data_IF_623737106215
#
_entry.id   IF_623737106215
#
_cell.length_a   1.000
_cell.length_b   1.000
_cell.length_c   1.000
_cell.angle_alpha   90.00
_cell.angle_beta   90.00
_cell.angle_gamma   90.00
#
_symmetry.space_group_name_H-M   'P 1'
#
loop_
_entity.id
_entity.type
_entity.pdbx_description
1 polymer ?
#
# COMPACT_ATOMS: atom_id res chain seq x y z
N UNK A 1 11.78 27.33 -2.64
CA UNK A 1 12.78 26.30 -2.38
C UNK A 1 13.06 25.04 -3.68
N UNK A 2 14.36 24.32 -3.68
CA UNK A 2 14.26 23.82 -5.06
C UNK A 2 13.36 21.95 -4.30
N UNK A 3 12.66 21.35 -5.12
CA UNK A 3 11.91 20.48 -4.50
C UNK A 3 12.93 19.04 -4.34
N UNK A 4 13.99 19.12 -5.14
CA UNK A 4 14.80 17.99 -5.45
C UNK A 4 15.94 18.31 -4.08
N UNK A 5 16.23 19.29 -3.45
CA UNK A 5 16.58 19.37 -1.76
C UNK A 5 16.18 18.49 -0.73
N UNK A 6 14.12 18.79 -0.76
CA UNK A 6 13.80 18.32 0.39
C UNK A 6 13.98 16.92 0.49
N UNK A 7 13.87 16.14 -0.63
CA UNK A 7 13.72 15.08 -1.35
C UNK A 7 14.97 14.89 -0.99
N UNK A 8 16.43 14.97 -1.04
CA UNK A 8 17.66 14.52 -0.79
C UNK A 8 17.54 14.69 1.14
N UNK A 9 16.95 15.79 1.60
CA UNK A 9 17.01 15.79 2.73
C UNK A 9 15.93 14.96 3.63
N UNK A 10 15.13 14.47 2.82
CA UNK A 10 14.12 13.56 3.53
C UNK A 10 14.73 12.15 3.55
N UNK A 11 15.28 11.94 2.29
CA UNK A 11 16.07 10.52 2.24
C UNK A 11 17.20 9.97 3.53
N UNK A 12 18.41 10.92 3.61
CA UNK A 12 19.22 11.24 4.29
C UNK A 12 18.31 10.98 5.13
N UNK A 13 17.65 11.77 6.15
CA UNK A 13 16.68 11.95 7.48
C UNK A 13 16.27 10.12 7.35
N UNK A 14 15.62 9.79 6.89
CA UNK A 14 15.25 8.33 6.52
C UNK A 14 16.14 7.26 6.55
N UNK A 15 17.51 7.50 5.87
CA UNK A 15 18.51 6.49 5.98
C UNK A 15 18.62 6.40 7.50
N UNK A 16 19.45 7.67 8.05
CA UNK A 16 19.90 7.46 9.01
C UNK A 16 19.22 7.06 10.46
N UNK A 17 17.23 7.71 9.99
CA UNK A 17 16.27 6.66 11.19
C UNK A 17 17.10 5.29 11.33
N UNK A 18 16.88 4.75 9.96
CA UNK A 18 16.84 3.34 9.74
C UNK A 18 18.40 2.80 10.32
N UNK A 19 19.64 3.34 9.98
CA UNK A 19 20.99 2.91 9.97
C UNK A 19 21.04 3.08 11.96
N UNK A 20 21.18 4.23 12.26
CA UNK A 20 20.97 4.27 13.75
C UNK A 20 19.37 4.12 15.00
N UNK A 21 18.49 4.64 14.77
CA UNK A 21 17.30 4.48 15.80
C UNK A 21 17.06 3.14 15.68
N UNK A 22 16.91 2.56 14.25
CA UNK A 22 16.45 1.23 13.48
C UNK A 22 17.45 0.08 14.30
N UNK A 23 19.03 0.56 13.96
CA UNK A 23 19.48 -0.34 14.52
C UNK A 23 19.47 -0.69 16.70
N UNK A 24 19.25 0.54 17.23
CA UNK A 24 19.96 1.11 18.38
C UNK A 24 18.17 0.17 19.27
N UNK A 25 17.44 0.66 18.39
CA UNK A 25 15.71 -0.25 18.74
C UNK A 25 15.93 -1.91 18.67
N UNK A 26 16.75 -2.27 17.71
CA UNK A 26 16.70 -3.41 17.91
C UNK A 26 17.76 -4.45 18.60
N UNK A 27 18.57 -3.42 18.86
CA UNK A 27 20.00 -4.08 20.33
C UNK A 27 18.94 -3.90 21.32
N UNK A 28 18.33 -2.78 21.81
CA UNK A 28 17.55 -2.20 23.12
C UNK A 28 15.92 -3.78 23.24
N UNK A 29 15.45 -3.78 22.15
CA UNK A 29 14.47 -5.17 22.30
C UNK A 29 15.37 -6.57 22.26
N UNK A 30 16.58 -6.68 22.09
CA UNK A 30 17.34 -7.79 22.54
C UNK A 30 16.70 -9.00 20.94
N UNK A 31 17.13 -8.29 19.76
CA UNK A 31 16.50 -8.91 18.85
C UNK A 31 17.62 -9.74 18.21
N UNK A 32 18.03 -11.18 18.00
CA UNK A 32 18.77 -11.62 17.89
C UNK A 32 18.79 -12.26 16.50
N UNK A 33 19.35 -11.85 15.45
CA UNK A 33 19.98 -12.38 13.67
C UNK A 33 19.53 -13.36 13.51
N UNK A 34 20.55 -13.86 14.57
CA UNK A 34 20.33 -15.64 13.91
C UNK A 34 19.23 -16.99 14.67
N UNK A 35 18.51 -16.07 15.63
CA UNK A 35 17.17 -16.69 16.48
C UNK A 35 16.83 -17.00 15.23
N UNK A 36 15.99 -18.36 14.84
CA UNK A 36 15.41 -19.18 13.90
C UNK A 36 13.49 -18.29 13.97
N UNK A 37 13.04 -18.17 13.00
CA UNK A 37 11.77 -17.82 12.94
C UNK A 37 11.12 -18.79 13.05
N UNK A 38 9.52 -18.21 13.87
CA UNK A 38 8.63 -19.62 14.31
C UNK A 38 8.58 -20.55 13.02
N UNK A 39 8.34 -19.50 11.50
CA UNK A 39 8.21 -20.53 10.32
C UNK A 39 9.14 -21.13 10.21
N UNK A 40 10.17 -21.12 10.50
CA UNK A 40 11.39 -22.11 9.82
C UNK A 40 11.68 -23.40 11.35
N UNK A 41 11.01 -22.99 12.73
CA UNK A 41 11.30 -23.75 13.76
C UNK A 41 10.24 -25.21 13.43
N UNK A 42 8.74 -24.26 13.00
CA UNK A 42 7.67 -25.13 13.19
C UNK A 42 6.47 -25.53 11.95
N UNK A 43 8.01 -25.43 11.19
CA UNK A 43 7.24 -25.90 9.45
C UNK A 43 6.33 -27.16 9.53
N UNK A 44 5.29 -26.56 8.78
CA UNK A 44 4.37 -27.78 8.60
C UNK A 44 4.22 -27.66 7.25
N UNK A 45 4.29 -26.39 6.37
CA UNK A 45 3.53 -26.55 5.18
C UNK A 45 2.44 -25.76 4.55
N UNK A 46 1.66 -25.59 5.80
CA UNK A 46 0.32 -25.06 5.63
C UNK A 46 0.07 -23.92 6.71
N UNK A 47 0.46 -23.52 7.77
CA UNK A 47 0.39 -22.38 8.93
C UNK A 47 1.95 -21.46 8.81
N UNK A 48 2.56 -22.96 8.70
CA UNK A 48 4.36 -22.22 9.22
C UNK A 48 4.97 -22.74 7.74
N UNK A 49 5.44 -22.11 6.62
CA UNK A 49 5.45 -21.82 5.49
C UNK A 49 7.10 -21.04 5.28
N UNK A 50 8.30 -21.29 5.35
CA UNK A 50 9.72 -20.75 4.83
C UNK A 50 9.58 -20.05 3.81
N UNK A 51 9.36 -18.26 4.04
CA UNK A 51 9.34 -17.52 2.89
C UNK A 51 10.16 -16.80 2.76
N UNK A 52 10.45 -16.61 1.00
CA UNK A 52 11.87 -16.03 0.77
C UNK A 52 12.02 -14.52 0.80
N UNK A 53 12.88 -14.32 1.50
CA UNK A 53 12.92 -12.19 2.02
C UNK A 53 12.71 -11.54 1.09
N UNK A 54 12.24 -11.54 -0.29
CA UNK A 54 12.38 -10.95 -1.11
C UNK A 54 10.25 -11.01 -1.62
N UNK A 55 10.18 -12.36 -1.48
CA UNK A 55 8.62 -12.35 -1.53
C UNK A 55 7.77 -12.15 -0.18
N UNK A 56 8.54 -11.22 0.69
CA UNK A 56 8.21 -11.37 2.72
C UNK A 56 7.86 -9.68 2.01
N UNK A 57 9.52 -9.42 1.80
CA UNK A 57 9.57 -7.85 1.71
C UNK A 57 8.39 -7.07 0.55
N UNK A 58 8.18 -7.78 -0.64
CA UNK A 58 6.72 -7.14 -1.68
C UNK A 58 5.99 -7.33 -1.16
N UNK A 59 5.47 -8.16 -0.05
CA UNK A 59 4.27 -8.45 0.62
C UNK A 59 4.12 -7.59 1.76
N UNK A 60 4.95 -7.02 2.53
CA UNK A 60 5.05 -6.01 3.39
C UNK A 60 5.21 -4.70 3.02
N UNK A 61 5.68 -4.20 2.01
CA UNK A 61 6.12 -3.06 0.80
C UNK A 61 4.34 -2.73 0.11
N UNK A 62 3.70 -3.64 -0.15
CA UNK A 62 2.20 -3.61 -0.56
C UNK A 62 1.31 -3.01 -0.05
N UNK A 63 1.44 -4.32 0.76
CA UNK A 63 0.25 -3.48 2.17
C UNK A 63 0.86 -2.50 2.89
N UNK A 64 1.67 -1.84 3.30
CA UNK A 64 2.02 -0.47 4.03
C UNK A 64 2.06 0.49 2.53
N UNK A 65 2.25 0.28 1.72
CA UNK A 65 1.88 1.47 0.37
C UNK A 65 0.75 0.70 -0.42
N UNK A 66 -0.34 1.12 0.60
CA UNK A 66 -1.76 1.14 -0.17
C UNK A 66 -2.03 2.50 -0.30
N UNK A 67 -3.37 3.27 -0.96
CA UNK A 67 -4.21 3.77 -0.77
C UNK A 67 -4.05 5.25 0.39
N UNK A 68 -4.07 5.15 1.48
CA UNK A 68 -3.89 5.81 2.55
C UNK A 68 -2.25 6.37 2.33
N UNK A 69 -1.30 6.06 2.48
CA UNK A 69 -0.17 6.87 2.18
C UNK A 69 -0.15 7.72 1.40
N UNK A 70 -0.50 7.38 0.41
CA UNK A 70 -0.89 8.22 -0.95
C UNK A 70 -1.93 9.11 -1.00
N UNK A 71 -3.14 9.16 -0.43
CA UNK A 71 -4.35 9.46 -0.26
C UNK A 71 -3.60 11.11 0.68
N UNK A 72 -3.35 10.38 1.59
CA UNK A 72 -3.47 11.19 3.55
C UNK A 72 -1.83 11.88 2.97
N UNK A 73 -0.86 12.24 2.19
CA UNK A 73 -0.03 13.08 1.60
C UNK A 73 -0.59 14.48 0.99
N UNK A 74 -1.71 13.70 -0.23
CA UNK A 74 -2.50 14.59 -0.96
C UNK A 74 -3.06 15.37 -0.10
N UNK A 75 -4.06 15.20 0.70
CA UNK A 75 -4.95 15.61 1.40
C UNK A 75 -4.34 16.68 2.48
N UNK A 76 -3.68 15.80 3.21
CA UNK A 76 -2.35 16.80 4.02
C UNK A 76 -1.41 17.78 3.32
N UNK A 77 -1.01 18.48 2.10
CA UNK A 77 -0.81 18.90 1.13
C UNK A 77 -1.87 20.62 1.47
N UNK A 78 -3.18 20.34 1.60
CA UNK A 78 -3.98 21.45 2.36
C UNK A 78 -3.29 22.13 3.02
N UNK A 79 -2.43 21.82 4.05
CA UNK A 79 -2.10 22.38 5.32
C UNK A 79 -0.74 23.17 4.79
N UNK A 80 -0.14 23.18 3.35
CA UNK A 80 1.24 23.50 3.38
C UNK A 80 2.51 22.33 2.84
N UNK A 81 3.23 22.53 2.51
CA UNK A 81 4.78 21.23 2.30
C UNK A 81 5.39 21.09 3.76
N UNK A 82 5.35 22.26 4.44
CA UNK A 82 6.34 21.70 5.64
C UNK A 82 5.14 21.25 6.70
N UNK A 83 3.98 20.99 7.06
CA UNK A 83 3.69 20.25 7.72
C UNK A 83 3.60 18.53 7.46
N UNK A 84 3.37 18.80 6.17
CA UNK A 84 3.31 16.84 5.69
C UNK A 84 4.84 16.66 5.71
N UNK A 85 5.71 17.47 5.46
CA UNK A 85 7.44 16.88 5.59
C UNK A 85 7.63 16.64 6.63
N UNK A 86 6.95 17.01 7.70
CA UNK A 86 7.63 16.79 9.39
C UNK A 86 6.37 15.54 9.57
N UNK A 87 5.26 15.39 9.21
CA UNK A 87 4.73 14.87 9.32
C UNK A 87 5.14 13.38 8.92
N UNK A 88 5.46 13.16 7.64
CA UNK A 88 5.85 12.49 6.99
C UNK A 88 6.90 11.35 7.55
N UNK A 89 8.16 12.53 7.90
CA UNK A 89 9.27 11.92 8.44
C UNK A 89 9.41 11.38 10.10
N UNK A 90 8.65 12.50 10.73
CA UNK A 90 8.84 12.45 12.34
C UNK A 90 7.87 11.19 12.54
N UNK A 91 6.34 11.44 12.24
CA UNK A 91 5.01 10.02 12.28
C UNK A 91 5.54 9.10 11.51
N UNK A 92 6.40 9.46 10.44
CA UNK A 92 6.70 7.83 9.82
C UNK A 92 7.69 7.10 10.73
N UNK A 93 8.68 7.89 10.86
CA UNK A 93 9.83 6.85 11.82
C UNK A 93 9.29 7.06 13.12
N UNK A 94 8.53 7.89 14.13
CA UNK A 94 8.65 7.27 15.47
C UNK A 94 6.83 6.50 15.63
N UNK A 95 6.57 7.04 14.87
CA UNK A 95 4.85 5.87 15.18
C UNK A 95 5.30 5.02 14.48
N UNK A 96 4.89 5.25 12.95
CA UNK A 96 4.68 4.44 11.80
C UNK A 96 5.66 2.81 12.04
N UNK A 97 7.19 3.42 11.74
CA UNK A 97 7.83 2.42 11.82
C UNK A 97 8.31 1.90 12.97
N UNK A 98 8.12 2.35 14.08
CA UNK A 98 8.22 1.78 15.63
C UNK A 98 7.16 0.71 15.40
N UNK A 99 5.94 1.08 15.34
CA UNK A 99 4.66 0.61 15.50
C UNK A 99 4.85 -0.97 15.26
N UNK A 100 4.82 -0.84 13.40
CA UNK A 100 5.10 -1.98 12.49
C UNK A 100 6.44 -2.68 12.85
N UNK A 101 7.13 -2.19 12.79
CA UNK A 101 8.35 -3.51 13.70
C UNK A 101 8.10 -3.81 15.20
N UNK A 102 7.61 -3.62 15.85
CA UNK A 102 7.45 -3.60 17.02
C UNK A 102 6.29 -4.82 17.28
N UNK A 103 5.26 -4.67 16.40
CA UNK A 103 4.27 -5.30 16.05
C UNK A 103 4.68 -6.76 15.27
N UNK A 104 5.61 -6.95 14.55
CA UNK A 104 6.06 -7.55 13.66
C UNK A 104 7.05 -8.67 14.78
N UNK A 105 7.64 -7.62 15.68
CA UNK A 105 8.61 -8.29 16.82
C UNK A 105 7.97 -9.51 17.27
N UNK A 106 6.93 -8.82 18.28
CA UNK A 106 5.66 -8.85 18.94
C UNK A 106 5.50 -10.15 18.41
N UNK A 107 4.73 -10.30 17.44
CA UNK A 107 4.31 -11.79 16.54
C UNK A 107 5.58 -12.87 16.61
N UNK A 108 6.75 -12.33 16.43
CA UNK A 108 7.16 -13.13 16.25
C UNK A 108 8.23 -14.10 17.51
N UNK A 109 7.94 -13.31 18.51
CA UNK A 109 8.62 -13.58 19.87
C UNK A 109 7.47 -14.63 20.60
N UNK A 110 6.35 -14.35 19.25
CA UNK A 110 5.15 -15.60 20.18
C UNK A 110 4.90 -16.54 19.52
N UNK A 111 5.47 -16.56 18.49
CA UNK A 111 5.24 -17.77 17.72
C UNK A 111 4.88 -17.73 16.58
N UNK A 112 4.52 -16.34 16.18
CA UNK A 112 3.76 -15.80 14.55
C UNK A 112 2.19 -15.24 15.33
N UNK A 113 2.31 -15.98 16.86
CA UNK A 113 0.62 -15.11 17.01
C UNK A 113 0.32 -14.20 16.12
N UNK A 114 -0.85 -13.70 15.74
CA UNK A 114 -1.70 -12.61 16.06
C UNK A 114 -1.79 -11.68 16.90
N UNK A 115 -2.08 -10.04 16.79
CA UNK A 115 -2.11 -9.18 17.88
C UNK A 115 -3.67 -9.27 18.62
N UNK A 116 -4.30 -9.98 18.03
CA UNK A 116 -5.85 -10.60 19.24
C UNK A 116 -5.32 -11.86 20.18
N UNK A 117 -4.40 -12.84 20.03
CA UNK A 117 -3.91 -13.39 20.14
C UNK A 117 -3.03 -13.61 21.70
N UNK A 118 -2.24 -12.26 21.11
CA UNK A 118 -0.91 -11.15 22.30
C UNK A 118 -2.22 -10.21 23.31
N UNK A 119 -3.27 -10.00 22.64
CA UNK A 119 -4.15 -9.34 23.89
C UNK A 119 -5.12 -10.38 25.36
N UNK A 120 -5.35 -11.34 24.36
CA UNK A 120 -5.20 -12.49 25.30
C UNK A 120 -4.85 -12.81 26.08
N UNK A 121 -3.32 -13.28 25.23
CA UNK A 121 -2.12 -13.47 26.38
C UNK A 121 -1.94 -12.71 27.61
N UNK A 122 -1.81 -11.32 27.29
CA UNK A 122 -1.14 -10.30 28.43
C UNK A 122 -2.55 -9.73 28.88
N UNK A 123 -3.86 -9.69 28.15
CA UNK A 123 -4.65 -8.79 28.67
C UNK A 123 -5.74 -9.53 29.17
N UNK A 124 -6.28 -10.49 28.41
CA UNK A 124 -7.46 -11.32 29.19
C UNK A 124 -8.26 -11.44 27.96
N UNK A 125 -9.20 -12.50 28.06
CA UNK A 125 -10.09 -13.03 26.78
C UNK A 125 -11.67 -11.99 26.48
N UNK A 126 -11.41 -10.96 27.42
CA UNK A 126 -12.50 -10.06 27.15
C UNK A 126 -11.58 -8.99 26.40
N UNK A 127 -10.70 -8.73 26.56
CA UNK A 127 -9.79 -7.38 26.16
C UNK A 127 -9.43 -8.03 24.44
N UNK A 128 -9.31 -9.24 23.94
CA UNK A 128 -9.29 -10.10 22.61
C UNK A 128 -10.56 -10.05 22.72
N UNK A 129 -11.50 -10.00 22.76
CA UNK A 129 -13.66 -10.30 22.34
C UNK A 129 -13.73 -8.57 22.33
N UNK A 130 -13.26 -7.67 22.89
CA UNK A 130 -13.25 -5.97 22.41
C UNK A 130 -12.49 -5.60 21.47
N UNK A 131 -11.36 -6.02 21.14
CA UNK A 131 -10.31 -5.65 20.29
C UNK A 131 -10.94 -6.40 19.18
N UNK A 132 -10.96 -7.56 18.68
CA UNK A 132 -11.73 -8.29 17.07
C UNK A 132 -12.83 -7.52 17.19
N UNK A 133 -14.09 -6.69 18.18
CA UNK A 133 -15.01 -6.06 17.71
C UNK A 133 -14.42 -5.07 17.17
N UNK A 134 -13.96 -4.55 17.77
CA UNK A 134 -13.11 -3.36 17.13
C UNK A 134 -12.42 -3.18 15.74
N UNK A 135 -11.81 -4.35 15.62
CA UNK A 135 -11.03 -4.51 14.39
C UNK A 135 -12.02 -4.34 13.66
N UNK A 136 -13.01 -5.51 13.57
CA UNK A 136 -14.08 -6.09 12.79
C UNK A 136 -15.14 -4.58 12.12
N UNK A 137 -15.61 -3.88 13.12
CA UNK A 137 -16.25 -2.10 12.80
C UNK A 137 -15.47 -1.37 12.03
N UNK A 138 -14.27 -1.19 12.42
CA UNK A 138 -12.91 -0.61 11.64
C UNK A 138 -12.67 -1.19 10.62
N UNK A 139 -12.78 -2.65 9.85
CA UNK A 139 -12.54 -2.82 8.90
C UNK A 139 -13.38 -2.91 7.96
N UNK A 140 -15.05 -2.70 8.25
CA UNK A 140 -15.89 -2.72 7.52
C UNK A 140 -16.20 -0.99 7.11
N UNK A 141 -15.82 -0.24 7.69
CA UNK A 141 -15.19 1.27 7.40
C UNK A 141 -14.41 1.62 6.52
N UNK A 142 -13.63 1.23 6.82
CA UNK A 142 -12.16 0.81 5.66
C UNK A 142 -12.49 0.94 4.37
N UNK A 143 -13.47 -0.46 4.64
CA UNK A 143 -13.71 -1.07 2.96
C UNK A 143 -15.18 -0.23 2.57
N UNK A 144 -15.45 -0.26 3.11
CA UNK A 144 -16.52 0.94 2.69
C UNK A 144 -16.02 2.11 1.95
N UNK A 145 -15.00 2.95 2.88
CA UNK A 145 -14.54 4.23 1.96
C UNK A 145 -13.50 4.32 1.16
N UNK A 146 -12.94 2.83 0.79
CA UNK A 146 -12.05 2.67 0.00
C UNK A 146 -12.46 2.07 -1.44
N UNK A 147 -13.51 1.09 -1.41
CA UNK A 147 -14.46 0.79 -2.09
C UNK A 147 -15.04 2.48 -2.94
N UNK A 148 -15.90 3.62 -2.01
CA UNK A 148 -15.55 4.34 -2.74
C UNK A 148 -14.89 5.35 -3.30
N UNK A 149 -13.96 5.64 -2.79
CA UNK A 149 -12.47 5.95 -3.23
C UNK A 149 -11.91 5.43 -4.53
N UNK A 150 -11.83 3.92 -4.41
CA UNK A 150 -11.50 3.58 -6.00
C UNK A 150 -12.71 3.61 -7.06
N UNK A 151 -13.63 3.70 -6.77
CA UNK A 151 -14.95 3.36 -7.56
C UNK A 151 -15.01 5.40 -7.72
N UNK A 152 -14.41 6.06 -7.35
CA UNK A 152 -14.54 7.52 -7.91
C UNK A 152 -13.65 7.70 -8.49
N UNK A 153 -12.26 7.02 -8.06
CA UNK A 153 -10.91 6.99 -9.15
C UNK A 153 -11.65 6.34 -10.84
N UNK A 154 -12.36 6.02 -10.79
CA UNK A 154 -12.43 5.05 -12.12
C UNK A 154 -13.92 5.73 -12.93
N UNK A 155 -14.35 6.25 -11.97
CA UNK A 155 -15.15 7.32 -12.81
C UNK A 155 -15.31 8.23 -13.85
N UNK A 156 -16.14 7.67 -14.96
CA UNK A 156 -15.75 8.31 -16.49
C UNK A 156 -16.66 9.41 -16.51
N UNK A 157 -17.64 9.55 -15.34
CA UNK A 157 -19.20 10.64 -15.88
C UNK A 157 -18.48 11.73 -14.88
N UNK A 158 -19.26 13.12 -15.04
CA UNK A 158 -19.22 13.73 -14.08
C UNK A 158 -20.55 15.08 -14.34
N UNK A 159 -20.79 15.15 -13.14
CA UNK A 159 -22.70 15.75 -13.19
C UNK A 159 -22.15 17.63 -13.28
N UNK A 160 -22.39 17.82 -14.40
CA UNK A 160 -22.70 19.47 -14.62
C UNK A 160 -23.79 20.38 -14.88
N UNK A 161 -24.47 21.06 -14.51
CA UNK A 161 -25.82 21.64 -14.97
C UNK A 161 -26.49 20.09 -14.75
N UNK A 162 -26.67 19.10 -13.98
CA UNK A 162 -27.81 18.64 -13.04
C UNK A 162 -27.54 17.36 -14.63
N UNK A 163 -27.08 17.23 -15.36
CA UNK A 163 -26.32 16.52 -16.65
C UNK A 163 -25.28 15.58 -16.08
N UNK A 164 -25.52 14.95 -16.98
CA UNK A 164 -24.63 13.24 -16.89
C UNK A 164 -23.49 13.50 -17.88
N UNK A 165 -22.55 13.83 -18.03
CA UNK A 165 -21.91 14.18 -19.00
C UNK A 165 -20.30 13.25 -18.91
N UNK A 166 -19.25 12.66 -19.58
CA UNK A 166 -18.42 12.71 -19.88
C UNK A 166 -17.13 13.27 -19.40
N UNK A 167 -16.79 13.07 -18.41
CA UNK A 167 -15.42 13.77 -17.97
C UNK A 167 -14.03 14.26 -18.98
N UNK A 168 -13.86 15.08 -19.20
CA UNK A 168 -12.40 15.19 -19.39
C UNK A 168 -11.20 14.34 -19.40
N UNK A 169 -11.39 13.60 -17.69
CA UNK A 169 -10.76 12.58 -17.51
C UNK A 169 -11.06 11.19 -17.47
N UNK A 170 -12.05 10.83 -18.32
CA UNK A 170 -12.92 10.14 -18.30
C UNK A 170 -11.76 8.44 -19.22
N UNK A 171 -11.25 9.04 -20.03
CA UNK A 171 -9.82 7.75 -20.64
C UNK A 171 -9.07 7.45 -19.97
N UNK A 172 -8.24 8.19 -19.02
CA UNK A 172 -7.67 8.30 -18.12
C UNK A 172 -8.29 7.07 -16.42
N UNK A 173 -8.90 7.55 -16.27
CA UNK A 173 -9.78 6.92 -15.19
C UNK A 173 -10.14 5.50 -15.53
N UNK A 174 -11.09 5.41 -16.75
CA UNK A 174 -11.54 4.42 -17.35
C UNK A 174 -10.19 3.14 -17.82
N UNK A 175 -8.48 4.01 -18.03
CA UNK A 175 -7.58 2.91 -18.44
C UNK A 175 -6.78 2.49 -16.80
N UNK A 176 -7.30 3.42 -16.11
CA UNK A 176 -7.29 2.85 -14.46
C UNK A 176 -7.51 1.95 -14.11
N UNK A 177 -8.95 1.77 -14.30
CA UNK A 177 -9.95 0.71 -13.91
C UNK A 177 -9.48 -0.42 -14.65
N UNK A 178 -9.97 -0.29 -16.07
CA UNK A 178 -8.94 -1.65 -16.83
C UNK A 178 -7.70 -2.06 -16.41
N UNK A 179 -6.81 -1.30 -16.06
CA UNK A 179 -5.79 -1.64 -16.00
C UNK A 179 -5.88 -2.43 -14.14
N UNK A 180 -6.75 -2.26 -13.31
CA UNK A 180 -6.78 -2.56 -11.97
C UNK A 180 -7.49 -4.30 -12.43
N UNK A 181 -8.18 -4.20 -13.30
CA UNK A 181 -9.17 -5.57 -13.71
C UNK A 181 -7.90 -6.55 -14.54
N UNK A 182 -7.07 -5.90 -15.02
CA UNK A 182 -5.99 -6.60 -15.56
C UNK A 182 -4.60 -7.04 -14.87
N UNK A 183 -5.13 -6.53 -13.76
CA UNK A 183 -3.58 -6.64 -12.25
C UNK A 183 -4.41 -7.80 -11.94
N UNK A 184 -5.42 -8.02 -11.74
CA UNK A 184 -6.11 -9.33 -10.99
C UNK A 184 -6.30 -10.82 -12.24
N UNK A 185 -6.30 -10.37 -13.12
CA UNK A 185 -5.88 -11.51 -14.40
C UNK A 185 -4.51 -11.85 -14.05
N UNK A 186 -3.46 -11.13 -14.38
CA UNK A 186 -2.27 -11.35 -14.45
C UNK A 186 -1.70 -11.90 -13.53
N UNK A 187 -2.39 -11.49 -12.66
CA UNK A 187 -1.49 -12.22 -10.69
C UNK A 187 -1.95 -13.44 -10.81
N UNK A 188 -3.23 -13.92 -11.13
CA UNK A 188 -3.78 -15.03 -11.00
C UNK A 188 -3.10 -16.31 -12.05
N UNK A 189 -2.43 -15.58 -13.39
CA UNK A 189 -2.22 -16.12 -14.43
C UNK A 189 -0.23 -16.26 -13.51
N UNK A 190 0.03 -15.23 -13.10
CA UNK A 190 1.58 -15.36 -12.88
C UNK A 190 1.86 -16.59 -11.43
N UNK A 191 0.68 -16.34 -10.23
CA UNK A 191 0.48 -17.12 -9.57
C UNK A 191 0.31 -18.78 -9.75
N UNK A 192 0.04 -19.13 -10.90
CA UNK A 192 -0.50 -20.21 -11.28
C UNK A 192 1.49 -20.60 -12.52
N UNK A 193 1.64 -19.76 -12.80
CA UNK A 193 2.84 -20.10 -13.69
C UNK A 193 4.29 -20.32 -12.37
N UNK A 194 4.31 -19.37 -11.80
CA UNK A 194 4.67 -19.65 -10.69
C UNK A 194 4.96 -20.80 -9.98
N UNK A 195 3.64 -21.20 -9.10
CA UNK A 195 3.47 -22.87 -8.85
C UNK A 195 4.00 -24.29 -10.13
N UNK A 196 3.33 -24.21 -11.56
CA UNK A 196 3.68 -24.98 -11.88
C UNK A 196 5.09 -24.95 -12.43
N UNK A 197 6.20 -23.96 -12.65
CA UNK A 197 7.07 -23.91 -13.27
C UNK A 197 8.30 -24.19 -12.23
N UNK A 198 7.97 -23.73 -10.86
CA UNK A 198 8.61 -23.27 -9.99
C UNK A 198 9.46 -22.04 -9.70
N UNK A 199 9.21 -20.96 -10.36
CA UNK A 199 9.28 -19.99 -10.44
C UNK A 199 10.01 -19.35 -9.77
N UNK A 200 11.53 -18.93 -9.28
CA UNK A 200 11.93 -18.34 -8.06
C UNK A 200 12.90 -17.39 -8.52
N UNK A 201 13.23 -16.22 -7.66
CA UNK A 201 14.45 -15.27 -7.66
C UNK A 201 14.19 -14.73 -9.22
N UNK A 202 15.34 -14.33 -10.55
CA UNK A 202 15.14 -13.43 -11.25
C UNK A 202 14.26 -14.04 -12.03
N UNK A 203 13.94 -15.45 -12.58
CA UNK A 203 12.88 -15.73 -13.50
C UNK A 203 11.56 -15.25 -13.08
N UNK A 204 11.08 -15.16 -11.93
CA UNK A 204 9.70 -14.63 -11.22
C UNK A 204 9.31 -13.23 -11.07
N UNK A 205 10.78 -12.17 -11.28
CA UNK A 205 10.69 -11.08 -11.54
C UNK A 205 10.30 -10.23 -12.49
N UNK A 206 11.04 -11.51 -13.73
CA UNK A 206 10.95 -10.95 -15.24
C UNK A 206 9.49 -11.46 -15.58
N UNK A 207 9.27 -12.38 -15.06
CA UNK A 207 7.57 -12.90 -15.53
C UNK A 207 6.64 -12.00 -15.06
N UNK A 208 7.09 -11.72 -13.80
CA UNK A 208 5.94 -10.51 -12.62
C UNK A 208 6.23 -9.51 -13.91
N UNK A 209 7.39 -8.88 -14.11
CA UNK A 209 7.57 -7.11 -14.75
C UNK A 209 6.89 -7.25 -16.04
N UNK A 210 6.75 -8.31 -16.78
CA UNK A 210 6.15 -8.82 -18.04
C UNK A 210 4.40 -8.61 -18.33
N UNK A 211 4.17 -9.11 -16.99
CA UNK A 211 2.69 -9.32 -16.64
C UNK A 211 2.23 -7.74 -16.24
N UNK A 212 3.11 -6.72 -15.35
CA UNK A 212 3.00 -5.89 -15.34
C UNK A 212 2.60 -4.98 -16.39
N UNK A 213 3.75 -4.81 -17.39
CA UNK A 213 3.90 -4.10 -18.27
C UNK A 213 2.71 -4.21 -19.52
N UNK A 214 2.47 -5.60 -19.55
CA UNK A 214 1.19 -5.96 -20.47
C UNK A 214 0.27 -5.75 -20.02
N UNK A 215 -0.20 -5.49 -18.22
CA UNK A 215 -1.16 -4.62 -17.66
C UNK A 215 -1.46 -3.74 -18.16
N UNK A 216 -0.59 -2.66 -17.93
CA UNK A 216 -0.29 -1.57 -18.24
C UNK A 216 -0.77 -0.93 -19.75
N UNK A 217 0.10 -1.62 -20.37
CA UNK A 217 0.13 -1.45 -21.75
C UNK A 217 -1.46 -1.98 -22.72
N UNK A 218 -1.93 -2.78 -22.25
CA UNK A 218 -3.81 -3.32 -22.58
C UNK A 218 -4.47 -2.64 -22.17
N UNK A 219 -4.36 -1.90 -20.72
CA UNK A 219 -5.09 -1.13 -19.85
C UNK A 219 -5.46 0.30 -20.63
N UNK A 220 -4.19 1.09 -21.07
CA UNK A 220 -4.11 2.26 -21.68
C UNK A 220 -4.64 2.23 -23.10
N UNK A 221 -4.89 1.33 -23.80
CA UNK A 221 -5.11 0.71 -25.14
C UNK A 221 -6.83 0.68 -25.27
N UNK A 222 -7.24 0.20 -23.83
CA UNK A 222 -8.55 -0.34 -24.46
C UNK A 222 -9.26 -0.09 -22.55
N UNK A 223 -9.62 1.23 -22.80
CA UNK A 223 -10.10 1.95 -21.53
C UNK A 223 -11.30 1.69 -20.85
N UNK A 224 -12.35 1.01 -20.12
CA UNK A 224 -13.48 0.79 -19.67
C UNK A 224 -13.99 2.17 -19.35
N UNK A 225 -15.01 2.60 -19.76
CA UNK A 225 -15.87 3.70 -19.12
C UNK A 225 -16.80 3.33 -18.81
N UNK A 226 -17.13 3.54 -17.09
CA UNK A 226 -17.85 3.02 -16.40
C UNK A 226 -18.36 4.31 -15.82
N UNK A 227 -19.60 4.10 -15.09
CA UNK A 227 -20.17 5.18 -13.92
C UNK A 227 -19.41 4.04 -12.91
N UNK A 228 -19.38 5.55 -11.48
CA UNK A 228 -19.27 5.04 -9.95
C UNK A 228 -19.83 3.93 -9.48
N UNK A 229 -21.20 3.82 -9.90
CA UNK A 229 -22.17 2.96 -9.42
C UNK A 229 -21.55 1.61 -9.83
N UNK A 230 -21.64 1.03 -10.90
CA UNK A 230 -20.81 0.11 -11.96
C UNK A 230 -19.46 -0.17 -11.26
N UNK A 231 -18.38 0.62 -11.39
CA UNK A 231 -17.27 0.11 -10.69
C UNK A 231 -17.50 -0.07 -9.16
N UNK A 232 -18.52 0.58 -8.29
CA UNK A 232 -18.73 0.11 -6.69
C UNK A 232 -19.15 -1.64 -6.92
N UNK A 233 -19.94 -1.90 -7.63
CA UNK A 233 -20.49 -3.45 -8.17
C UNK A 233 -19.50 -4.31 -8.45
N UNK A 234 -18.62 -4.00 -9.46
CA UNK A 234 -17.13 -4.75 -9.45
C UNK A 234 -16.38 -4.62 -8.58
N UNK A 235 -15.94 -3.45 -7.74
CA UNK A 235 -15.46 -3.83 -6.66
C UNK A 235 -15.92 -4.71 -5.12
N UNK A 236 -17.22 -4.91 -5.03
CA UNK A 236 -17.83 -5.88 -3.88
C UNK A 236 -17.46 -7.03 -4.59
N UNK A 237 -17.85 -7.17 -5.89
CA UNK A 237 -17.56 -8.87 -6.60
C UNK A 237 -16.15 -9.36 -6.46
N UNK A 238 -15.26 -8.56 -6.46
CA UNK A 238 -13.85 -8.78 -6.43
C UNK A 238 -13.38 -8.80 -4.88
N UNK A 239 -13.97 -7.90 -4.09
CA UNK A 239 -13.51 -8.27 -2.52
C UNK A 239 -14.17 -9.82 -2.26
N UNK A 240 -15.31 -10.05 -2.83
CA UNK A 240 -15.88 -11.48 -2.22
C UNK A 240 -14.63 -12.53 -2.87
N UNK A 241 -14.54 -12.80 -3.87
CA UNK A 241 -13.65 -13.57 -4.35
C UNK A 241 -12.58 -13.12 -3.97
N UNK A 242 -11.87 -12.12 -3.79
CA UNK A 242 -10.43 -12.14 -3.34
C UNK A 242 -10.31 -12.74 -1.72
N UNK A 243 -11.45 -12.70 -0.93
CA UNK A 243 -11.55 -13.19 0.45
C UNK A 243 -11.64 -15.04 0.43
N UNK A 244 -12.51 -15.45 -0.67
CA UNK A 244 -12.12 -16.47 -0.09
C UNK A 244 -11.08 -17.80 -1.71
N UNK A 245 -10.52 -16.36 -2.59
CA UNK A 245 -9.23 -17.28 -3.37
C UNK A 245 -7.75 -17.25 -1.87
N UNK A 246 -6.96 -18.76 -2.22
CA UNK A 246 -6.04 -18.99 -1.36
C UNK A 246 -5.01 -17.82 -1.65
N UNK A 247 -3.99 -16.95 -1.15
CA UNK A 247 -3.38 -16.11 -0.47
C UNK A 247 -2.51 -16.16 -2.09
N UNK A 248 -1.86 -17.88 -2.12
CA UNK A 248 -0.98 -18.26 -3.55
C UNK A 248 -1.43 -17.71 -4.53
N UNK A 249 -2.34 -17.49 -4.37
CA UNK A 249 -3.04 -17.64 -6.16
C UNK A 249 -3.07 -15.94 -6.59
N UNK A 250 -3.71 -15.27 -5.55
CA UNK A 250 -4.03 -13.85 -6.09
C UNK A 250 -2.99 -12.91 -5.35
N UNK A 251 -3.06 -13.08 -4.29
CA UNK A 251 -2.46 -11.99 -3.30
C UNK A 251 -1.13 -11.77 -3.43
N UNK A 252 -0.38 -13.02 -3.28
CA UNK A 252 1.09 -13.06 -3.27
C UNK A 252 0.94 -12.47 -4.19
N UNK A 253 0.88 -13.27 -5.87
CA UNK A 253 1.68 -12.49 -6.71
C UNK A 253 1.04 -11.22 -7.31
N UNK A 254 0.35 -10.60 -6.96
CA UNK A 254 -0.60 -9.15 -7.32
C UNK A 254 0.26 -8.37 -6.09
N UNK A 255 0.83 -8.57 -4.87
CA UNK A 255 1.87 -7.94 -4.50
C UNK A 255 3.22 -8.06 -4.74
N UNK A 256 3.59 -8.72 -5.45
CA UNK A 256 5.14 -8.81 -6.58
C UNK A 256 4.65 -7.56 -7.52
N UNK A 257 4.05 -7.67 -8.30
CA UNK A 257 2.99 -6.91 -9.57
C UNK A 257 2.95 -5.48 -8.86
N UNK A 258 2.45 -5.36 -7.81
CA UNK A 258 2.11 -3.75 -7.16
C UNK A 258 3.34 -3.18 -6.88
N UNK A 259 4.43 -4.45 -5.93
CA UNK A 259 5.48 -3.65 -5.71
C UNK A 259 6.90 -2.49 -7.05
N UNK A 260 6.69 -3.74 -7.99
CA UNK A 260 7.38 -3.27 -9.34
C UNK A 260 6.81 -2.20 -9.95
N UNK A 261 5.31 -2.03 -9.65
CA UNK A 261 4.83 -1.03 -10.41
C UNK A 261 5.27 0.40 -9.28
N UNK A 262 5.00 0.44 -7.96
CA UNK A 262 5.64 1.18 -6.95
C UNK A 262 7.25 1.65 -6.73
N UNK A 263 8.14 0.80 -7.25
CA UNK A 263 9.28 0.84 -7.64
C UNK A 263 9.57 1.49 -8.88
N UNK A 264 8.89 0.96 -9.74
CA UNK A 264 9.17 1.70 -10.60
C UNK A 264 8.68 3.15 -11.11
N UNK A 265 7.60 3.70 -10.07
CA UNK A 265 7.34 4.84 -10.18
C UNK A 265 8.24 5.91 -9.16
N UNK A 266 8.49 5.16 -7.75
CA UNK A 266 9.58 5.73 -7.15
C UNK A 266 10.92 6.21 -8.10
N UNK A 267 11.25 5.43 -8.75
CA UNK A 267 12.72 5.46 -9.53
C UNK A 267 12.34 6.56 -10.87
N UNK A 268 11.37 6.60 -11.40
CA UNK A 268 10.82 7.94 -12.78
C UNK A 268 10.48 9.02 -11.69
N UNK A 269 9.68 8.98 -10.51
CA UNK A 269 10.11 10.22 -9.99
C UNK A 269 11.51 11.18 -9.62
N UNK A 270 12.81 10.29 -8.90
CA UNK A 270 13.42 10.72 -8.36
C UNK A 270 14.00 10.81 -9.87
N UNK A 271 14.26 10.30 -10.92
CA UNK A 271 14.72 10.14 -12.22
C UNK A 271 13.67 11.92 -12.59
N UNK A 272 12.96 11.94 -12.47
CA UNK A 272 12.33 13.30 -13.32
C UNK A 272 12.77 14.74 -12.36
N UNK A 273 12.31 14.41 -10.79
CA UNK A 273 12.93 15.27 -9.86
C UNK A 273 14.95 16.01 -10.48
N UNK A 274 15.71 14.78 -10.76
CA UNK A 274 16.94 14.94 -11.31
C UNK A 274 17.07 15.92 -12.36
N UNK A 275 15.99 15.74 -13.62
CA UNK A 275 16.29 16.19 -15.08
C UNK A 275 15.34 17.43 -14.59
N UNK A 276 14.21 17.60 -14.19
CA UNK A 276 13.40 19.04 -14.12
C UNK A 276 13.70 19.87 -13.14
N UNK A 277 14.25 19.35 -11.93
CA UNK A 277 14.54 20.23 -10.84
C UNK A 277 13.48 21.53 -10.90
N UNK A 278 11.95 20.77 -10.55
CA UNK A 278 10.56 21.18 -9.98
C UNK A 278 11.03 22.40 -8.75
N UNK A 279 10.63 23.81 -8.90
CA UNK A 279 10.76 24.48 -7.75
C UNK A 279 9.34 24.54 -6.98
N UNK A 280 9.34 24.21 -5.59
CA UNK A 280 8.28 24.16 -4.74
C UNK A 280 7.49 25.22 -5.05
N UNK A 281 5.80 25.16 -4.93
CA UNK A 281 5.22 26.27 -5.84
C UNK A 281 4.10 26.30 -4.49
N UNK A 282 3.91 24.65 -3.74
CA UNK A 282 3.27 24.82 -2.59
C UNK A 282 3.67 25.70 -1.38
N UNK A 283 2.67 26.83 -0.86
CA UNK A 283 3.42 27.67 0.44
C UNK A 283 3.46 26.76 1.25
N UNK A 284 4.63 27.39 2.17
CA UNK A 284 5.19 26.43 3.31
C UNK A 284 4.13 25.84 4.78
N UNK A 285 3.17 26.61 4.81
CA UNK A 285 2.46 27.29 6.02
C UNK A 285 0.87 27.34 5.46
N UNK A 286 0.36 26.75 5.47
CA UNK A 286 -1.10 27.31 5.47
C UNK A 286 -2.06 27.49 6.25
N UNK A 287 -2.38 28.56 6.81
CA UNK A 287 -3.30 28.61 8.15
C UNK A 287 -4.80 27.80 7.68
N UNK A 288 -5.46 26.86 8.52
CA UNK A 288 -6.41 26.58 8.66
C UNK A 288 -8.09 27.81 8.58
N UNK A 289 -7.83 28.53 8.95
CA UNK A 289 -9.01 29.69 8.95
C UNK A 289 -9.04 30.18 7.30
N UNK A 290 -8.72 29.45 6.50
CA UNK A 290 -8.76 29.98 4.88
C UNK A 290 -9.36 28.43 3.84
N UNK A 291 -8.86 27.81 4.90
CA UNK A 291 -9.41 26.31 4.40
C UNK A 291 -10.75 25.53 4.71
N UNK A 292 -10.96 26.42 5.85
CA UNK A 292 -12.70 26.38 6.84
C UNK A 292 -13.44 26.88 5.56
N UNK A 293 -12.90 28.22 5.08
CA UNK A 293 -14.21 28.88 4.10
C UNK A 293 -13.95 28.69 2.39
N UNK A 294 -12.90 28.36 2.10
CA UNK A 294 -13.21 27.77 0.59
C UNK A 294 -13.89 26.27 0.56
N UNK A 295 -13.81 25.08 1.70
CA UNK A 295 -14.65 24.02 2.06
C UNK A 295 -16.13 24.47 2.30
N UNK A 296 -16.59 25.65 2.19
CA UNK A 296 -18.27 26.03 2.38
C UNK A 296 -18.43 26.49 1.21
N UNK A 297 -17.79 27.23 0.31
CA UNK A 297 -17.84 27.72 -0.98
C UNK A 297 -18.40 26.68 -1.98
#
# INVERSE_FOLDING_TARGET
>A
MNTLAIVLIAAVCLAAAYLLYGRWLANKWGIDPAAKTPAQAHEDGQDYVPTKGFTVFCHQFSSIAGAGPVTGAIQAAAFGWLPVLLWVLLGGIFFGAVTDFGALYASVKNDGKSIGLLIEKYIGKLGRKLFLLFCWLFTLLVIAAFADMVAGTFNAFTTVDGQVQLSEAARPNGAAGTISLLFILFAMVFGVLQKKFNLSGWKATVVGLVCTIAALAIGMALPITAGKDTWTYITFVYIFFAAVLPIWLLKQPRDMMTTYMFIGMIVGAVLGLLVAHPTMNLPCLLYTSDAADEARS
#
